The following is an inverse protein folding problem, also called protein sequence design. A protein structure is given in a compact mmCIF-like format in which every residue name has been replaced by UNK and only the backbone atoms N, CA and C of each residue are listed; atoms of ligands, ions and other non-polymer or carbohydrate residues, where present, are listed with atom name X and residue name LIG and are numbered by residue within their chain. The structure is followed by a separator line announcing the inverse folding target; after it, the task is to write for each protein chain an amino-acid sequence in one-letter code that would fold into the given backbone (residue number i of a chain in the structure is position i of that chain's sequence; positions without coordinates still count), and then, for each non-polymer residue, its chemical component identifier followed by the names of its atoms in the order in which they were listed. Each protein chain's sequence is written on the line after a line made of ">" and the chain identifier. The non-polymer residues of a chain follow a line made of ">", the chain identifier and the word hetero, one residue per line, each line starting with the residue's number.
data_IF_331193175108
#
_entry.id   IF_331193175108
#
_cell.length_a   1.000
_cell.length_b   1.000
_cell.length_c   1.000
_cell.angle_alpha   90.00
_cell.angle_beta   90.00
_cell.angle_gamma   90.00
#
_symmetry.space_group_name_H-M   'P 1'
#
loop_
_entity.id
_entity.type
_entity.pdbx_description
1 polymer ?
#
# COMPACT_ATOMS: atom_id res chain seq x y z
N UNK A 1 -20.34 10.57 -14.90
CA UNK A 1 -21.12 9.32 -14.83
C UNK A 1 -21.40 9.23 -13.18
N UNK A 2 -22.40 8.26 -13.00
CA UNK A 2 -22.69 7.72 -11.69
C UNK A 2 -22.72 6.36 -12.10
N UNK A 3 -22.61 5.35 -10.54
CA UNK A 3 -22.99 3.55 -10.83
C UNK A 3 -23.29 3.26 -9.39
N UNK A 4 -23.31 2.15 -9.36
CA UNK A 4 -23.44 1.25 -8.00
C UNK A 4 -22.23 -0.11 -8.16
N UNK A 5 -21.20 -0.56 -7.81
CA UNK A 5 -20.60 -1.99 -7.51
C UNK A 5 -21.45 -2.80 -6.57
N UNK A 6 -21.12 -3.96 -7.52
CA UNK A 6 -21.76 -5.43 -6.96
C UNK A 6 -21.50 -5.61 -5.28
N UNK A 7 -20.57 -4.99 -4.82
CA UNK A 7 -20.29 -5.03 -3.72
C UNK A 7 -20.89 -3.96 -3.04
N UNK A 8 -22.11 -3.55 -3.52
CA UNK A 8 -23.34 -2.70 -2.50
C UNK A 8 -22.75 -1.41 -2.88
N UNK A 9 -21.08 -0.75 -2.81
CA UNK A 9 -20.87 0.25 -2.66
C UNK A 9 -21.47 1.44 -3.74
N UNK A 10 -21.65 2.75 -3.90
CA UNK A 10 -22.01 3.47 -4.60
C UNK A 10 -20.69 4.37 -5.23
N UNK A 11 -20.81 4.57 -7.00
CA UNK A 11 -19.32 5.76 -6.91
C UNK A 11 -20.26 6.95 -7.96
N UNK A 12 -19.56 8.42 -7.98
CA UNK A 12 -19.83 9.20 -8.85
C UNK A 12 -18.40 9.51 -9.18
N UNK A 13 -18.27 9.80 -10.44
CA UNK A 13 -17.50 10.84 -11.19
C UNK A 13 -17.20 11.66 -10.90
N UNK A 14 -15.84 12.16 -10.63
CA UNK A 14 -15.24 13.56 -10.50
C UNK A 14 -16.14 14.51 -11.80
N UNK A 15 -16.14 15.76 -11.93
CA UNK A 15 -16.53 16.41 -13.01
C UNK A 15 -16.13 18.00 -12.33
N UNK A 16 -15.67 18.96 -13.50
CA UNK A 16 -15.22 20.29 -13.28
C UNK A 16 -13.91 20.41 -12.79
N UNK A 17 -13.73 21.88 -12.46
CA UNK A 17 -12.11 22.19 -12.36
C UNK A 17 -11.22 21.62 -11.17
N UNK A 18 -12.15 20.92 -9.91
CA UNK A 18 -11.01 19.82 -9.21
C UNK A 18 -10.51 18.47 -10.16
N UNK A 19 -11.89 18.20 -10.94
CA UNK A 19 -11.11 17.12 -11.27
C UNK A 19 -9.86 17.54 -12.23
N UNK A 20 -9.76 18.62 -13.13
CA UNK A 20 -9.03 18.86 -13.95
C UNK A 20 -7.67 18.95 -13.50
N UNK A 21 -7.23 19.74 -11.93
CA UNK A 21 -6.22 20.22 -11.33
C UNK A 21 -5.48 18.85 -10.90
N UNK A 22 -6.76 17.53 -10.40
CA UNK A 22 -6.23 16.45 -9.85
C UNK A 22 -5.81 15.44 -11.13
N UNK A 23 -6.04 15.89 -12.20
CA UNK A 23 -5.70 14.57 -13.18
C UNK A 23 -4.05 15.81 -13.54
N UNK A 24 -4.18 16.73 -13.64
CA UNK A 24 -2.94 17.37 -13.91
C UNK A 24 -1.57 17.06 -12.95
N UNK A 25 -2.43 17.05 -11.16
CA UNK A 25 -1.14 16.80 -10.38
C UNK A 25 -0.94 15.22 -10.49
N UNK A 26 -1.89 14.50 -10.47
CA UNK A 26 -1.85 12.56 -10.41
C UNK A 26 -1.91 12.03 -11.84
N UNK A 27 -0.96 11.53 -12.15
CA UNK A 27 -0.94 10.64 -13.38
C UNK A 27 -1.80 9.65 -13.07
N UNK A 28 -2.38 9.04 -11.83
CA UNK A 28 -3.48 7.71 -11.65
C UNK A 28 -4.84 8.57 -12.11
N UNK A 29 -5.07 9.70 -12.04
CA UNK A 29 -6.29 10.28 -12.43
C UNK A 29 -6.92 10.47 -13.81
N UNK A 30 -5.74 10.47 -14.79
CA UNK A 30 -5.72 10.98 -16.32
C UNK A 30 -6.70 10.49 -16.82
N UNK A 31 -7.30 8.63 -16.71
CA UNK A 31 -8.82 8.36 -17.37
C UNK A 31 -9.92 8.81 -16.82
N UNK A 32 -9.19 9.25 -15.57
CA UNK A 32 -10.95 9.86 -14.89
C UNK A 32 -10.64 9.90 -13.34
N UNK A 33 -11.97 9.98 -12.81
CA UNK A 33 -11.39 9.84 -10.92
C UNK A 33 -13.07 9.67 -10.73
N UNK A 34 -13.53 8.77 -9.54
CA UNK A 34 -14.71 8.34 -8.73
C UNK A 34 -14.47 8.31 -7.28
N UNK A 35 -15.10 9.05 -6.91
CA UNK A 35 -15.26 9.07 -5.30
C UNK A 35 -16.53 8.05 -5.19
N UNK A 36 -16.09 6.91 -4.47
CA UNK A 36 -16.94 5.97 -4.08
C UNK A 36 -17.37 5.75 -2.72
N UNK A 37 -18.80 5.39 -2.38
CA UNK A 37 -19.25 5.56 -1.18
C UNK A 37 -19.74 4.12 -0.52
N UNK A 38 -19.75 4.29 0.50
CA UNK A 38 -19.64 5.09 1.62
C UNK A 38 -18.54 6.01 1.63
N UNK A 39 -18.49 7.19 2.30
CA UNK A 39 -17.38 7.59 2.63
C UNK A 39 -16.30 8.89 1.17
N UNK A 40 -17.00 9.31 0.58
CA UNK A 40 -16.47 9.40 -0.33
C UNK A 40 -14.36 9.64 -1.28
N UNK A 41 -14.74 8.04 -0.85
CA UNK A 41 -13.23 7.39 -1.42
C UNK A 41 -12.39 7.94 -3.30
N UNK A 42 -11.66 9.07 -2.96
CA UNK A 42 -11.29 9.75 -4.18
C UNK A 42 -10.32 8.14 -4.76
N UNK A 43 -10.91 7.67 -5.65
CA UNK A 43 -10.32 6.42 -6.77
C UNK A 43 -10.07 6.63 -7.87
N UNK A 44 -8.91 6.25 -8.49
CA UNK A 44 -8.56 6.17 -10.12
C UNK A 44 -9.71 5.25 -10.95
N UNK A 45 -10.66 6.39 -12.16
CA UNK A 45 -11.65 5.35 -12.90
C UNK A 45 -11.86 3.93 -13.01
N UNK A 46 -10.40 3.37 -13.34
CA UNK A 46 -10.11 1.75 -14.04
C UNK A 46 -10.20 0.97 -12.33
N UNK A 47 -10.28 1.75 -11.02
CA UNK A 47 -10.34 0.86 -10.22
C UNK A 47 -11.83 0.26 -10.49
N UNK A 48 -13.08 1.02 -10.40
CA UNK A 48 -14.39 -0.16 -10.92
C UNK A 48 -14.66 -1.03 -11.88
N UNK A 49 -13.24 -1.21 -12.42
CA UNK A 49 -13.30 -2.52 -13.53
C UNK A 49 -12.61 -4.01 -12.24
N UNK A 50 -11.72 -3.25 -11.62
CA UNK A 50 -11.40 -4.46 -10.73
C UNK A 50 -11.77 -4.64 -8.87
N UNK A 51 -12.56 -3.76 -8.89
CA UNK A 51 -13.47 -3.72 -7.22
C UNK A 51 -13.82 -5.31 -6.69
N UNK A 52 -14.18 -5.80 -7.74
CA UNK A 52 -14.75 -7.46 -7.55
C UNK A 52 -13.70 -8.02 -7.21
N UNK A 53 -12.12 -8.16 -7.35
CA UNK A 53 -11.10 -8.85 -7.66
C UNK A 53 -10.10 -8.74 -6.51
N UNK A 54 -9.95 -8.01 -5.30
CA UNK A 54 -8.83 -7.63 -4.00
C UNK A 54 -8.84 -8.20 -2.93
N UNK A 55 -7.63 -9.08 -2.40
CA UNK A 55 -7.17 -9.83 -0.94
C UNK A 55 -6.49 -9.43 -0.41
N UNK A 56 -5.74 -9.81 0.97
CA UNK A 56 -4.55 -9.80 1.47
C UNK A 56 -3.38 -10.74 2.02
N UNK A 57 -2.22 -10.96 2.45
CA UNK A 57 -1.29 -9.60 3.01
C UNK A 57 0.09 -10.14 2.81
N UNK A 58 1.29 -9.51 3.07
CA UNK A 58 2.69 -8.84 2.42
C UNK A 58 3.81 -9.56 3.35
N UNK A 59 5.20 -9.24 3.67
CA UNK A 59 6.48 -9.59 3.61
C UNK A 59 6.50 -10.19 4.64
N UNK A 60 6.84 -9.07 6.07
CA UNK A 60 6.91 -10.02 7.25
C UNK A 60 6.76 -11.13 7.55
N UNK A 61 4.88 -11.48 6.90
CA UNK A 61 4.48 -12.52 7.18
C UNK A 61 4.39 -13.93 6.28
N UNK A 62 5.24 -13.58 5.08
CA UNK A 62 5.98 -14.30 4.22
C UNK A 62 7.21 -14.93 4.84
N UNK A 63 8.00 -14.11 5.20
CA UNK A 63 9.47 -14.95 6.36
C UNK A 63 8.60 -15.53 7.38
N UNK A 64 7.69 -15.34 7.83
CA UNK A 64 7.56 -16.37 9.16
C UNK A 64 6.55 -17.23 9.26
N UNK A 65 6.14 -17.50 7.88
CA UNK A 65 5.26 -18.55 7.18
C UNK A 65 6.23 -19.69 6.27
N UNK A 66 6.86 -19.04 5.39
CA UNK A 66 7.07 -20.15 4.19
C UNK A 66 9.10 -19.42 4.41
N UNK A 67 9.38 -18.52 5.06
CA UNK A 67 10.89 -18.43 5.13
C UNK A 67 11.64 -18.25 6.58
N UNK A 68 11.68 -18.64 7.59
CA UNK A 68 11.62 -18.77 9.08
C UNK A 68 12.94 -18.70 9.12
N UNK A 69 13.66 -20.12 8.72
CA UNK A 69 15.43 -20.22 8.64
C UNK A 69 16.72 -19.33 7.53
N UNK A 70 15.78 -18.62 6.38
CA UNK A 70 16.17 -17.68 5.61
C UNK A 70 16.78 -18.43 4.70
N UNK A 71 16.23 -19.98 4.38
CA UNK A 71 16.92 -20.82 3.73
C UNK A 71 16.22 -21.13 2.70
N UNK A 72 14.55 -20.44 2.46
CA UNK A 72 13.81 -21.04 1.40
C UNK A 72 14.44 -20.31 0.26
N UNK A 73 14.54 -21.10 -0.91
CA UNK A 73 14.68 -21.24 -2.56
C UNK A 73 14.26 -20.09 -2.68
N UNK A 74 12.90 -19.78 -2.56
CA UNK A 74 11.99 -18.43 -3.27
C UNK A 74 12.03 -17.17 -2.69
N UNK A 75 13.33 -16.87 -1.64
CA UNK A 75 13.30 -15.76 -0.79
C UNK A 75 14.16 -14.78 -2.26
N UNK A 76 14.86 -15.22 -2.87
CA UNK A 76 15.36 -14.85 -3.89
C UNK A 76 14.37 -14.28 -4.92
N UNK A 77 12.77 -14.52 -4.97
CA UNK A 77 12.16 -14.46 -6.27
C UNK A 77 11.77 -13.00 -5.36
N UNK A 78 11.35 -12.02 -6.80
CA UNK A 78 10.87 -10.66 -6.46
C UNK A 78 9.43 -10.60 -5.01
N UNK A 79 9.22 -9.84 -4.37
CA UNK A 79 8.29 -10.09 -3.58
C UNK A 79 6.64 -9.74 -4.24
N UNK A 80 6.55 -9.63 -5.69
CA UNK A 80 5.73 -9.24 -5.82
C UNK A 80 4.68 -10.67 -6.46
N UNK A 81 5.86 -11.35 -6.86
CA UNK A 81 5.42 -13.23 -7.39
C UNK A 81 5.54 -14.08 -6.14
N UNK A 82 6.05 -13.43 -5.04
CA UNK A 82 5.71 -14.33 -3.75
C UNK A 82 4.25 -13.65 -3.26
N UNK A 83 4.02 -12.32 -3.38
CA UNK A 83 2.84 -12.16 -2.39
C UNK A 83 2.24 -10.87 -3.80
N UNK A 84 0.89 -11.39 -4.43
CA UNK A 84 1.01 -10.51 -5.51
C UNK A 84 -0.28 -9.31 -4.81
N UNK A 85 -0.09 -8.19 -5.26
CA UNK A 85 -0.55 -6.63 -5.49
C UNK A 85 -1.43 -6.47 -6.47
N UNK A 86 -2.53 -6.29 -5.87
CA UNK A 86 -3.97 -6.30 -6.77
C UNK A 86 -4.25 -4.80 -7.27
N UNK A 87 -3.79 -3.88 -6.23
CA UNK A 87 -4.16 -2.55 -7.06
C UNK A 87 -3.44 -2.49 -8.25
N UNK A 88 -2.09 -3.12 -8.38
CA UNK A 88 -1.09 -2.79 -9.52
C UNK A 88 -2.44 -3.34 -10.86
N UNK A 89 -3.24 -4.10 -10.89
CA UNK A 89 -3.86 -4.59 -12.28
C UNK A 89 -5.08 -3.19 -12.13
N UNK A 90 -5.27 -2.18 -11.19
CA UNK A 90 -5.79 -0.89 -11.50
C UNK A 90 -4.85 -0.15 -12.16
N UNK A 91 -3.70 0.19 -11.30
CA UNK A 91 -2.88 1.24 -11.64
C UNK A 91 -2.14 1.09 -12.32
N UNK A 92 -2.03 -0.03 -13.32
CA UNK A 92 -1.53 -0.57 -14.95
C UNK A 92 -2.44 -0.54 -15.91
N UNK A 93 -4.16 -0.42 -15.67
CA UNK A 93 -4.71 -0.84 -16.47
C UNK A 93 -5.20 0.82 -17.19
N UNK A 94 -3.99 1.65 -17.65
CA UNK A 94 -4.05 3.28 -18.60
C UNK A 94 -3.80 3.03 -19.75
N UNK A 95 -4.31 3.64 -20.63
CA UNK A 95 -3.88 3.49 -22.26
C UNK A 95 -2.52 4.07 -22.67
N UNK A 96 -1.69 4.57 -21.76
CA UNK A 96 -0.49 5.02 -21.94
C UNK A 96 0.03 4.86 -20.84
N UNK A 97 -0.39 4.45 -19.35
CA UNK A 97 0.76 3.33 -18.57
C UNK A 97 1.50 2.90 -18.97
N UNK A 98 2.77 2.42 -18.27
CA UNK A 98 4.23 1.81 -18.41
C UNK A 98 4.01 0.23 -18.59
N UNK A 99 3.65 -0.59 -19.98
CA UNK A 99 3.30 -1.48 -19.89
C UNK A 99 4.35 -3.11 -18.90
N UNK A 100 4.17 -3.93 -19.08
CA UNK A 100 4.92 -4.97 -18.21
C UNK A 100 5.55 -5.18 -19.37
N UNK A 101 6.83 -5.53 -19.12
CA UNK A 101 7.64 -6.66 -20.00
C UNK A 101 7.01 -7.99 -20.51
N UNK A 102 6.63 -8.03 -22.19
CA UNK A 102 6.35 -9.28 -22.44
C UNK A 102 7.29 -10.74 -22.30
N UNK A 103 8.39 -10.35 -22.05
CA UNK A 103 9.30 -11.28 -21.57
C UNK A 103 9.46 -11.69 -20.25
N UNK A 104 9.05 -10.69 -19.25
CA UNK A 104 8.81 -10.90 -17.82
C UNK A 104 8.40 -12.26 -17.37
N UNK A 105 8.86 -12.57 -16.03
CA UNK A 105 8.29 -14.24 -15.59
C UNK A 105 7.22 -13.88 -15.27
N UNK A 106 6.58 -12.63 -14.58
CA UNK A 106 5.17 -12.86 -13.52
C UNK A 106 4.14 -12.73 -15.22
N UNK A 107 4.23 -12.25 -16.56
CA UNK A 107 3.41 -11.71 -17.81
C UNK A 107 3.76 -13.81 -18.47
N UNK A 108 4.98 -14.28 -18.48
CA UNK A 108 5.10 -15.47 -18.61
C UNK A 108 4.25 -16.89 -17.63
N UNK A 109 4.35 -16.38 -16.61
CA UNK A 109 3.66 -17.36 -15.41
C UNK A 109 1.93 -16.93 -15.84
N UNK A 110 1.62 -15.68 -16.21
CA UNK A 110 0.55 -15.47 -15.81
C UNK A 110 -0.12 -16.04 -17.11
N UNK A 111 0.38 -16.35 -18.41
CA UNK A 111 -0.33 -17.06 -19.93
C UNK A 111 -0.28 -18.42 -19.84
N UNK A 112 0.84 -19.09 -19.23
CA UNK A 112 1.08 -20.41 -18.81
C UNK A 112 -0.53 -20.78 -17.57
N UNK A 113 -1.14 -20.09 -16.94
CA UNK A 113 -2.36 -20.58 -16.54
C UNK A 113 -3.59 -19.84 -16.87
N UNK A 114 -3.45 -18.44 -17.84
CA UNK A 114 -4.44 -17.90 -18.38
C UNK A 114 -4.19 -17.23 -20.24
N UNK A 115 -3.55 -18.31 -20.85
CA UNK A 115 -3.81 -18.08 -22.27
C UNK A 115 -4.73 -17.33 -22.78
N UNK A 116 -5.74 -17.17 -22.93
CA UNK A 116 -7.11 -16.26 -23.03
C UNK A 116 -7.02 -14.99 -22.48
N UNK A 117 -6.40 -14.80 -21.86
CA UNK A 117 -6.80 -13.38 -20.88
C UNK A 117 -5.39 -12.30 -21.25
N UNK A 118 -6.34 -10.98 -21.34
CA UNK A 118 -5.67 -9.79 -21.31
C UNK A 118 -5.00 -9.39 -19.48
N UNK A 119 -3.45 -9.69 -19.75
CA UNK A 119 -3.24 -9.43 -18.13
C UNK A 119 -3.50 -7.30 -17.93
N UNK A 120 -3.36 -6.80 -18.50
CA UNK A 120 -3.77 -5.22 -18.13
C UNK A 120 -5.22 -5.22 -17.87
N UNK A 121 -6.02 -5.75 -19.31
CA UNK A 121 -7.65 -5.74 -18.60
C UNK A 121 -8.30 -6.75 -17.79
N UNK A 122 -8.08 -7.98 -17.91
CA UNK A 122 -8.56 -8.92 -17.26
C UNK A 122 -8.02 -8.80 -15.51
N UNK A 123 -6.95 -8.42 -15.39
CA UNK A 123 -6.16 -8.37 -14.24
C UNK A 123 -5.17 -9.35 -13.94
N UNK A 124 -4.03 -8.88 -14.16
CA UNK A 124 -2.47 -9.68 -13.70
C UNK A 124 -2.09 -10.74 -12.32
N UNK A 125 -2.68 -9.83 -11.18
CA UNK A 125 -2.04 -10.28 -9.82
C UNK A 125 -3.10 -10.91 -9.51
N UNK A 126 -4.65 -10.35 -9.28
CA UNK A 126 -5.77 -11.76 -9.11
C UNK A 126 -5.47 -12.95 -9.58
N UNK A 127 -5.22 -12.96 -11.24
CA UNK A 127 -5.30 -14.01 -11.74
C UNK A 127 -4.28 -15.22 -11.38
N UNK A 128 -2.78 -14.67 -10.94
CA UNK A 128 -1.60 -14.89 -10.17
C UNK A 128 -1.94 -15.33 -8.98
N UNK A 129 -2.51 -14.13 -8.34
CA UNK A 129 -3.01 -14.57 -6.76
C UNK A 129 -4.17 -16.11 -6.57
N UNK A 130 -4.92 -16.13 -7.47
CA UNK A 130 -5.82 -17.66 -7.46
C UNK A 130 -5.28 -18.66 -7.99
N UNK A 131 -3.97 -18.98 -8.37
CA UNK A 131 -3.16 -19.79 -8.38
C UNK A 131 -2.26 -20.23 -7.51
N UNK A 132 -1.77 -19.48 -6.72
CA UNK A 132 -0.60 -19.29 -5.83
C UNK A 132 -1.23 -20.55 -4.52
N UNK A 133 -0.05 -20.90 -4.47
CA UNK A 133 -0.57 -22.42 -3.36
C UNK A 133 -0.49 -21.75 -2.37
N UNK A 134 -1.91 -22.54 -1.31
CA UNK A 134 -1.99 -22.19 0.23
C UNK A 134 -0.98 -22.08 1.40
N UNK A 135 -1.04 -21.86 2.46
CA UNK A 135 -1.35 -20.58 3.03
C UNK A 135 -0.88 -19.66 1.74
N UNK A 136 -1.89 -18.87 1.26
CA UNK A 136 -1.47 -17.27 0.68
C UNK A 136 -1.27 -15.91 0.82
N UNK A 137 -0.29 -15.13 0.47
CA UNK A 137 -0.43 -14.20 0.85
C UNK A 137 0.19 -12.73 -0.20
N UNK A 138 -0.69 -11.82 0.11
CA UNK A 138 -1.61 -11.25 -0.82
C UNK A 138 -1.22 -9.81 -0.95
N UNK A 139 -0.60 -9.03 -1.63
CA UNK A 139 -0.94 -7.27 -1.02
C UNK A 139 -1.61 -6.55 -1.40
N UNK A 140 -2.38 -5.35 -0.29
CA UNK A 140 -3.42 -4.33 -0.64
C UNK A 140 -2.74 -2.94 0.07
N UNK A 141 -3.46 -2.29 -0.28
CA UNK A 141 -3.89 -0.97 0.75
C UNK A 141 -5.11 -0.43 0.78
N UNK A 142 -5.86 -0.99 0.55
CA UNK A 142 -7.74 -0.66 0.22
C UNK A 142 -8.31 -0.50 1.29
N UNK A 143 -9.06 0.24 1.33
CA UNK A 143 -10.39 0.33 3.26
C UNK A 143 -10.94 -0.78 2.57
N UNK A 144 -10.96 -1.31 4.46
CA UNK A 144 -11.90 -2.34 4.61
C UNK A 144 -13.40 -2.57 4.04
N UNK A 145 -13.62 -1.68 3.94
CA UNK A 145 -15.46 -1.62 3.41
C UNK A 145 -15.07 -1.78 1.96
N UNK A 146 -13.77 -1.96 0.92
CA UNK A 146 -13.71 -2.45 -0.35
C UNK A 146 -13.50 -3.94 -0.13
N UNK A 147 -12.77 -4.50 0.76
CA UNK A 147 -12.86 -6.04 0.76
C UNK A 147 -13.99 -6.65 1.33
N UNK A 148 -14.11 -8.19 0.75
CA UNK A 148 -15.19 -9.36 1.49
C UNK A 148 -15.55 -9.19 2.36
N UNK A 149 -16.37 -8.95 2.81
CA UNK A 149 -17.29 -8.59 3.98
C UNK A 149 -16.92 -10.06 5.37
N UNK A 150 -16.97 -11.17 4.50
CA UNK A 150 -16.21 -12.47 5.05
C UNK A 150 -14.90 -12.79 5.36
N UNK A 151 -13.83 -11.68 5.09
CA UNK A 151 -12.61 -11.93 4.68
C UNK A 151 -12.24 -12.17 6.14
N UNK A 152 -12.91 -11.37 7.09
CA UNK A 152 -11.73 -11.97 8.53
C UNK A 152 -12.56 -13.38 8.83
N UNK A 153 -13.50 -14.11 8.16
CA UNK A 153 -14.33 -14.95 8.48
C UNK A 153 -12.76 -16.17 7.73
N UNK A 154 -12.26 -15.64 6.32
CA UNK A 154 -11.57 -16.68 5.86
C UNK A 154 -10.07 -16.41 6.01
N UNK A 155 -9.50 -15.21 6.32
CA UNK A 155 -8.04 -15.20 6.49
C UNK A 155 -8.08 -14.13 7.64
N UNK A 156 -6.54 -14.13 8.01
CA UNK A 156 -5.39 -13.33 9.20
C UNK A 156 -5.21 -11.85 8.66
N UNK A 157 -5.82 -10.99 8.93
CA UNK A 157 -5.65 -9.39 8.05
C UNK A 157 -4.17 -8.83 9.19
N UNK A 158 -2.93 -8.79 8.58
CA UNK A 158 -2.17 -7.43 9.62
C UNK A 158 -1.93 -6.65 8.71
N UNK A 159 -2.14 -5.61 9.81
CA UNK A 159 -2.46 -4.24 9.33
C UNK A 159 -1.36 -3.10 10.23
N UNK A 160 -0.90 -1.89 9.20
CA UNK A 160 0.31 -1.58 9.70
C UNK A 160 -0.20 -0.12 9.69
N UNK A 161 -0.28 0.82 11.02
CA UNK A 161 -0.44 2.36 10.60
C UNK A 161 0.73 3.13 10.98
N UNK A 162 1.03 4.15 10.54
CA UNK A 162 1.83 4.95 10.65
C UNK A 162 1.40 6.40 11.06
N UNK A 163 2.24 7.25 11.54
CA UNK A 163 2.04 8.76 11.73
C UNK A 163 1.89 9.49 10.29
N UNK A 164 0.60 10.20 10.13
CA UNK A 164 0.04 10.18 9.25
C UNK A 164 0.98 11.39 8.15
N UNK A 165 1.38 12.75 9.40
CA UNK A 165 2.51 13.53 8.62
C UNK A 165 3.79 12.65 8.17
N UNK A 166 4.30 11.79 9.27
CA UNK A 166 5.49 11.01 8.51
C UNK A 166 5.11 9.96 7.13
N UNK A 167 3.50 10.02 7.15
CA UNK A 167 2.75 9.16 5.89
C UNK A 167 3.01 10.61 4.61
N UNK A 168 2.33 11.76 4.78
CA UNK A 168 2.32 12.78 3.54
C UNK A 168 3.89 12.99 3.39
N UNK A 169 4.68 13.69 3.85
CA UNK A 169 6.40 13.32 3.44
C UNK A 169 6.86 12.36 2.78
N UNK A 170 6.58 10.90 3.01
CA UNK A 170 6.32 9.92 2.49
C UNK A 170 6.17 9.20 0.66
N UNK A 171 4.69 9.71 0.73
CA UNK A 171 3.90 9.82 0.07
C UNK A 171 4.04 10.54 -1.26
N UNK A 172 4.87 11.88 -0.99
CA UNK A 172 5.22 13.06 -1.70
C UNK A 172 6.23 12.67 -2.44
N UNK A 173 7.60 12.01 -1.74
CA UNK A 173 8.43 11.47 -2.21
C UNK A 173 8.50 10.18 -3.38
N UNK A 174 7.38 9.64 -2.76
CA UNK A 174 7.07 7.94 -3.90
C UNK A 174 6.59 8.43 -4.61
N UNK A 175 5.42 9.69 -4.70
CA UNK A 175 4.76 9.79 -5.93
C UNK A 175 5.64 11.03 -7.07
N UNK A 176 7.02 11.67 -6.10
CA UNK A 176 7.40 12.20 -7.31
C UNK A 176 9.05 11.43 -7.61
N UNK A 177 8.64 10.16 -7.50
CA UNK A 177 9.77 8.73 -8.02
C UNK A 177 8.78 8.42 -8.80
N UNK A 178 8.05 7.44 -8.71
CA UNK A 178 7.16 7.09 -10.03
C UNK A 178 7.13 7.62 -11.00
N UNK A 179 7.00 6.82 -11.87
CA UNK A 179 6.81 6.94 -13.23
C UNK A 179 5.40 7.06 -13.58
N UNK A 180 4.64 6.23 -12.83
CA UNK A 180 2.90 5.56 -12.62
C UNK A 180 2.44 7.00 -12.33
N UNK A 181 3.15 7.48 -11.06
CA UNK A 181 2.21 8.48 -10.55
C UNK A 181 2.76 9.80 -10.75
N UNK A 182 3.85 10.54 -11.43
CA UNK A 182 4.37 11.27 -11.84
C UNK A 182 4.04 12.61 -11.24
N UNK A 183 3.84 12.49 -9.91
CA UNK A 183 3.16 13.66 -9.25
C UNK A 183 4.08 15.24 -10.01
N UNK A 184 3.11 16.09 -10.15
CA UNK A 184 3.48 17.63 -11.04
C UNK A 184 3.92 18.20 -9.45
N UNK A 185 2.99 18.75 -9.05
CA UNK A 185 2.69 19.76 -7.63
C UNK A 185 3.99 19.53 -6.63
N UNK A 186 3.65 20.59 -6.10
CA UNK A 186 4.26 20.81 -4.89
C UNK A 186 4.00 20.25 -3.34
N UNK A 187 5.30 20.16 -2.30
CA UNK A 187 5.29 19.66 -1.22
C UNK A 187 3.49 20.43 -0.31
N UNK A 188 3.67 21.67 -0.24
CA UNK A 188 2.55 22.14 -0.21
C UNK A 188 1.08 21.34 -0.53
N UNK A 189 0.97 21.11 -1.75
CA UNK A 189 -0.40 21.12 -2.50
C UNK A 189 -0.29 19.58 -2.19
N UNK A 190 0.39 18.85 -1.95
CA UNK A 190 0.71 17.11 -1.85
C UNK A 190 -0.06 16.97 -0.44
N UNK A 191 0.47 18.09 0.46
CA UNK A 191 0.04 17.75 1.85
C UNK A 191 -1.58 18.36 2.03
N UNK A 192 -1.81 19.34 1.22
CA UNK A 192 -3.32 19.74 1.19
C UNK A 192 -4.32 18.90 0.45
N UNK A 193 -3.99 18.36 -0.57
CA UNK A 193 -4.32 16.90 -0.85
C UNK A 193 -4.45 15.71 -0.31
N UNK A 194 -3.53 15.69 0.26
CA UNK A 194 -3.12 14.60 1.41
C UNK A 194 -4.31 14.91 2.28
N UNK A 195 -4.84 15.88 3.55
CA UNK A 195 -5.07 16.68 4.30
C UNK A 195 -6.63 16.27 3.82
N UNK A 196 -7.75 16.60 2.56
CA UNK A 196 -8.30 16.53 1.76
C UNK A 196 -8.70 15.29 1.25
N UNK A 197 -7.75 14.71 1.37
CA UNK A 197 -8.48 12.75 1.09
C UNK A 197 -8.72 12.64 -0.57
N UNK A 198 -7.62 13.68 -1.12
CA UNK A 198 -7.76 13.64 -2.63
C UNK A 198 -6.29 12.82 -3.37
N UNK A 199 -5.26 12.34 -2.20
CA UNK A 199 -4.41 11.91 -2.74
C UNK A 199 -4.81 10.29 -2.80
N UNK A 200 -4.12 9.62 -4.36
CA UNK A 200 -4.92 7.91 -4.43
C UNK A 200 -4.54 7.24 -3.56
N UNK A 201 -5.07 5.86 -3.56
CA UNK A 201 -4.46 4.38 -2.43
C UNK A 201 -3.16 4.43 -3.68
N UNK A 202 -2.00 3.84 -2.71
CA UNK A 202 -2.18 3.75 -1.51
C UNK A 202 -2.41 4.45 0.35
N UNK A 203 -2.93 6.03 -0.42
CA UNK A 203 -2.47 7.17 0.38
C UNK A 203 -3.70 8.19 1.00
N UNK A 204 -4.78 8.02 1.16
CA UNK A 204 -5.93 8.64 1.40
C UNK A 204 -7.14 7.41 1.24
N UNK A 205 -8.17 7.85 1.83
CA UNK A 205 -8.33 8.59 2.94
C UNK A 205 -7.83 7.97 4.20
N UNK A 206 -6.75 8.47 4.99
CA UNK A 206 -5.96 8.07 5.57
C UNK A 206 -7.11 8.01 7.37
N UNK A 207 -7.64 8.90 8.03
CA UNK A 207 -8.01 8.77 8.98
C UNK A 207 -9.69 7.70 8.64
N UNK A 208 -10.10 7.82 7.46
CA UNK A 208 -11.39 6.59 7.50
C UNK A 208 -10.77 5.70 7.35
N UNK A 209 -9.74 5.01 6.37
CA UNK A 209 -8.75 3.32 6.99
C UNK A 209 -8.52 3.49 8.42
N UNK A 210 -8.25 4.40 8.95
CA UNK A 210 -7.77 4.20 10.42
C UNK A 210 -9.09 4.09 11.37
N UNK A 211 -10.11 4.80 11.21
CA UNK A 211 -11.40 4.36 12.08
C UNK A 211 -11.64 2.77 11.73
N UNK A 212 -12.04 2.37 10.62
CA UNK A 212 -12.35 1.31 10.32
C UNK A 212 -11.41 0.03 10.85
N UNK A 213 -10.48 0.22 10.68
CA UNK A 213 -9.08 -0.76 11.39
C UNK A 213 -9.54 -0.48 13.19
N UNK A 214 -9.83 0.77 13.61
CA UNK A 214 -9.72 1.08 14.54
C UNK A 214 -10.85 0.24 15.33
N UNK A 215 -12.26 -0.03 14.67
CA UNK A 215 -13.20 -0.44 15.06
C UNK A 215 -13.24 -2.04 15.10
N UNK A 216 -12.72 -2.51 13.76
CA UNK A 216 -12.64 -4.08 14.20
C UNK A 216 -10.92 -4.40 14.88
N UNK A 217 -10.30 -3.30 15.82
CA UNK A 217 -9.23 -3.74 16.19
C UNK A 217 -9.06 -4.80 16.88
N UNK A 218 -10.40 -5.52 17.73
CA UNK A 218 -10.38 -6.70 18.64
C UNK A 218 -10.79 -7.56 18.25
N UNK A 219 -10.89 -7.92 16.60
CA UNK A 219 -11.26 -9.28 16.16
C UNK A 219 -10.13 -10.10 16.21
N UNK A 220 -10.64 -11.29 16.51
CA UNK A 220 -9.32 -12.74 16.75
C UNK A 220 -8.54 -13.00 15.28
N UNK A 221 -9.40 -12.37 14.02
CA UNK A 221 -8.49 -12.76 12.84
C UNK A 221 -7.77 -11.36 12.25
N UNK A 222 -7.83 -10.32 13.51
CA UNK A 222 -7.37 -9.03 12.70
C UNK A 222 -6.49 -8.43 13.77
N UNK A 223 -4.60 -7.83 13.35
CA UNK A 223 -3.91 -7.28 14.16
C UNK A 223 -3.69 -6.07 13.61
N UNK A 224 -3.93 -5.07 14.40
CA UNK A 224 -3.05 -3.68 13.95
C UNK A 224 -1.98 -3.67 14.86
N UNK A 225 -0.81 -2.96 14.24
CA UNK A 225 0.11 -2.40 14.39
C UNK A 225 1.03 -1.16 14.44
N UNK A 226 1.84 -0.87 14.84
CA UNK A 226 1.94 0.68 14.53
C UNK A 226 3.42 0.46 14.01
N UNK A 227 3.93 1.37 12.98
CA UNK A 227 5.00 1.75 12.05
C UNK A 227 6.70 2.03 13.53
N UNK A 228 5.59 2.60 14.14
CA UNK A 228 6.92 3.44 15.18
C UNK A 228 7.04 2.23 16.48
N UNK A 229 6.23 1.66 16.71
CA UNK A 229 6.23 0.21 17.53
C UNK A 229 7.63 -0.90 16.98
N UNK A 230 7.45 -1.27 15.76
CA UNK A 230 7.78 -1.60 14.80
C UNK A 230 9.52 -0.82 14.75
N UNK A 231 9.34 0.21 14.92
CA UNK A 231 10.87 0.98 14.56
C UNK A 231 11.87 1.40 16.03
N UNK A 232 10.95 0.95 17.24
CA UNK A 232 11.23 0.95 18.67
C UNK A 232 11.87 -0.42 19.00
N UNK A 233 11.08 -1.53 18.82
CA UNK A 233 11.23 -2.77 19.39
C UNK A 233 10.72 -3.24 18.12
N UNK A 234 11.61 -4.04 17.01
CA UNK A 234 10.76 -5.01 15.99
C UNK A 234 11.00 -6.69 16.31
N UNK A 235 11.82 -7.06 17.61
CA UNK A 235 11.87 -7.86 17.70
C UNK A 235 10.34 -8.69 18.64
N UNK A 236 9.56 -7.36 19.78
CA UNK A 236 8.40 -7.44 20.23
C UNK A 236 7.24 -7.66 19.52
N UNK A 237 7.22 -6.70 18.18
CA UNK A 237 5.80 -6.59 17.37
C UNK A 237 5.65 -8.50 16.56
N UNK A 238 7.37 -8.59 16.11
CA UNK A 238 7.61 -9.66 15.44
C UNK A 238 6.89 -10.68 15.99
N UNK A 239 7.28 -11.08 17.04
CA UNK A 239 6.66 -11.82 18.54
C UNK A 239 5.01 -11.94 18.79
N UNK A 240 4.58 -10.24 18.55
CA UNK A 240 3.24 -10.23 18.31
C UNK A 240 2.48 -10.90 17.02
N UNK A 241 3.14 -10.91 15.78
CA UNK A 241 3.02 -11.27 14.60
C UNK A 241 2.75 -13.07 14.71
N UNK A 242 4.05 -13.40 15.33
CA UNK A 242 3.77 -14.84 14.98
C UNK A 242 2.63 -15.76 16.10
N UNK A 243 2.89 -14.70 17.26
CA UNK A 243 1.66 -15.23 18.04
C UNK A 243 0.01 -15.23 17.55
N UNK A 244 -0.14 -14.09 16.95
CA UNK A 244 -1.23 -13.83 15.66
C UNK A 244 -1.42 -15.17 14.65
N UNK A 245 -0.63 -15.34 13.61
CA UNK A 245 -0.49 -16.14 13.02
C UNK A 245 -0.38 -17.75 13.71
N UNK A 246 0.09 -17.83 14.40
CA UNK A 246 0.51 -19.20 15.26
C UNK A 246 1.54 -19.79 14.38
N UNK A 247 2.55 -18.91 14.47
CA UNK A 247 3.71 -19.65 13.53
C UNK A 247 4.53 -20.25 14.60
N UNK A 248 4.59 -19.85 15.75
CA UNK A 248 5.49 -20.64 17.02
C UNK A 248 6.81 -20.30 16.28
N UNK A 249 7.63 -19.95 16.35
CA UNK A 249 8.73 -19.39 15.68
C UNK A 249 9.58 -19.38 17.04
N UNK A 250 10.94 -19.58 17.14
CA UNK A 250 11.69 -19.38 18.13
C UNK A 250 12.57 -18.07 18.28
N UNK A 251 13.42 -17.60 19.45
CA UNK A 251 13.60 -16.08 19.58
C UNK A 251 14.50 -16.53 18.45
N UNK A 252 15.59 -16.92 17.89
CA UNK A 252 16.60 -16.86 17.15
C UNK A 252 15.93 -16.86 15.85
N UNK A 253 14.65 -17.92 15.32
CA UNK A 253 13.86 -17.56 14.02
C UNK A 253 13.71 -15.71 14.04
N UNK A 254 13.17 -15.28 15.14
CA UNK A 254 12.83 -14.07 15.50
C UNK A 254 13.58 -13.00 14.95
N UNK A 255 14.79 -13.56 16.01
CA UNK A 255 16.21 -12.59 15.53
C UNK A 255 16.26 -12.38 14.30
N UNK A 256 16.42 -13.64 13.71
CA UNK A 256 16.71 -13.61 12.15
C UNK A 256 15.86 -13.17 11.19
N UNK A 257 14.91 -13.26 11.30
CA UNK A 257 13.42 -12.21 11.02
C UNK A 257 13.89 -10.50 10.97
N UNK A 258 13.81 -10.37 12.11
CA UNK A 258 14.36 -8.59 12.41
C UNK A 258 15.45 -8.35 11.81
N UNK A 259 16.45 -8.77 11.51
CA UNK A 259 17.76 -8.83 11.17
C UNK A 259 17.66 -8.92 9.97
N UNK A 260 16.51 -9.55 9.27
CA UNK A 260 16.66 -9.63 7.68
C UNK A 260 15.66 -8.69 7.04
N UNK A 261 14.67 -8.10 7.84
CA UNK A 261 14.23 -7.17 7.80
C UNK A 261 14.01 -5.94 8.08
N UNK A 262 15.42 -5.64 8.64
CA UNK A 262 15.82 -4.49 8.65
C UNK A 262 16.19 -3.82 7.93
N UNK A 263 15.69 -2.14 8.21
CA UNK A 263 15.84 -0.96 6.83
C UNK A 263 17.06 -1.41 6.21
N UNK A 264 18.64 -1.46 6.98
CA UNK A 264 19.38 -1.04 5.80
C UNK A 264 19.36 -2.89 4.98
N UNK A 265 18.98 -3.70 5.53
CA UNK A 265 19.09 -5.07 4.55
C UNK A 265 18.32 -5.10 3.66
N UNK A 266 16.95 -4.88 4.15
CA UNK A 266 15.88 -4.29 2.90
C UNK A 266 16.68 -3.51 1.70
N UNK A 267 17.28 -2.62 2.05
CA UNK A 267 17.80 -1.13 1.09
C UNK A 267 18.75 -1.78 0.57
N UNK A 268 19.34 -2.98 0.90
CA UNK A 268 20.41 -3.27 0.87
C UNK A 268 20.42 -4.09 -0.57
N UNK A 269 18.75 -5.09 -0.59
CA UNK A 269 18.68 -6.61 -0.74
C UNK A 269 18.27 -5.73 -1.95
N UNK A 270 17.23 -4.95 -2.16
CA UNK A 270 16.40 -4.11 -3.34
C UNK A 270 17.50 -3.47 -4.09
N UNK A 271 18.47 -3.49 -4.16
CA UNK A 271 19.82 -2.69 -4.99
C UNK A 271 20.16 -4.18 -5.69
N UNK A 272 20.26 -5.04 -5.63
CA UNK A 272 20.79 -6.91 -6.05
C UNK A 272 19.64 -7.10 -6.53
N UNK A 273 18.05 -7.16 -5.95
CA UNK A 273 16.82 -7.91 -6.75
C UNK A 273 15.54 -6.60 -6.10
N UNK A 274 15.58 -5.57 -7.02
CA UNK A 274 14.07 -5.31 -7.39
C UNK A 274 13.20 -5.73 -7.18
N UNK A 275 12.15 -5.56 -6.86
CA UNK A 275 10.57 -6.14 -6.89
C UNK A 275 10.28 -5.68 -8.57
N UNK A 276 9.65 -6.93 -9.11
CA UNK A 276 9.26 -6.45 -10.62
C UNK A 276 8.40 -4.88 -10.91
N UNK A 277 7.49 -4.83 -9.34
CA UNK A 277 6.91 -3.27 -9.46
C UNK A 277 7.77 -1.86 -9.57
N UNK A 278 8.86 -2.45 -9.17
CA UNK A 278 10.33 -1.58 -8.88
C UNK A 278 11.66 -1.72 -9.81
N UNK A 279 11.19 -2.48 -10.82
CA UNK A 279 12.53 -2.27 -11.65
C UNK A 279 13.17 -0.57 -12.35
N UNK A 280 14.22 -0.32 -12.54
CA UNK A 280 14.32 0.83 -12.93
C UNK A 280 13.67 1.33 -14.67
N UNK A 281 12.69 0.58 -14.85
CA UNK A 281 12.05 0.87 -16.48
C UNK A 281 11.06 1.94 -15.14
N UNK A 282 10.24 1.75 -13.92
CA UNK A 282 9.12 2.88 -13.17
C UNK A 282 9.88 3.86 -12.41
N UNK A 283 10.76 3.68 -12.09
CA UNK A 283 11.93 5.02 -11.76
C UNK A 283 12.09 6.15 -12.36
N UNK A 284 12.05 7.02 -11.91
CA UNK A 284 12.70 8.41 -12.37
C UNK A 284 13.93 8.41 -12.10
N UNK A 285 14.98 8.25 -13.15
CA UNK A 285 16.27 8.62 -13.44
C UNK A 285 16.54 10.20 -12.44
N UNK A 286 16.24 11.32 -13.35
CA UNK A 286 16.51 12.49 -12.53
C UNK A 286 15.82 12.74 -11.17
N UNK A 287 15.36 12.19 -10.47
CA UNK A 287 15.16 11.79 -8.97
C UNK A 287 16.09 10.94 -8.06
N UNK A 288 16.16 10.17 -8.76
CA UNK A 288 17.18 8.98 -8.12
C UNK A 288 18.89 9.78 -8.17
N UNK A 289 19.06 10.10 -8.78
CA UNK A 289 20.34 10.82 -9.35
C UNK A 289 20.36 12.05 -7.82
N UNK A 290 18.73 12.79 -8.13
CA UNK A 290 19.00 13.72 -6.36
C UNK A 290 18.87 13.04 -5.16
N UNK A 291 18.93 11.55 -4.97
CA UNK A 291 19.15 10.99 -3.82
C UNK A 291 17.89 10.24 -3.30
N UNK A 292 16.92 10.57 -4.25
CA UNK A 292 15.45 9.61 -4.01
C UNK A 292 15.82 7.91 -4.32
N UNK A 293 15.47 7.91 -3.43
CA UNK A 293 15.01 6.21 -3.30
C UNK A 293 13.54 5.99 -2.33
N UNK A 294 13.23 4.56 -2.86
CA UNK A 294 11.92 4.07 -1.92
C UNK A 294 12.27 3.80 -0.70
N UNK A 295 13.07 2.82 -0.07
CA UNK A 295 13.61 2.81 1.13
C UNK A 295 14.40 4.47 1.43
N UNK A 296 14.05 5.72 1.48
CA UNK A 296 14.56 6.92 1.99
C UNK A 296 14.86 7.05 3.32
N UNK A 297 14.45 7.34 4.21
CA UNK A 297 15.28 7.74 5.72
C UNK A 297 15.04 6.48 6.57
N UNK A 298 13.74 5.80 6.83
CA UNK A 298 13.30 4.67 7.28
C UNK A 298 13.62 4.92 9.26
N UNK A 299 13.42 6.16 9.26
CA UNK A 299 12.71 6.67 10.35
C UNK A 299 11.05 6.99 10.61
N UNK A 300 11.30 6.77 12.00
CA UNK A 300 9.48 7.90 12.84
C UNK A 300 9.83 9.15 13.34
N UNK A 301 8.70 10.04 13.08
CA UNK A 301 8.67 11.22 13.55
C UNK A 301 9.22 12.23 12.66
N UNK A 302 10.17 11.94 11.22
CA UNK A 302 11.15 13.03 10.67
C UNK A 302 10.03 13.35 9.72
N UNK A 303 8.92 14.13 9.81
CA UNK A 303 8.15 15.11 9.43
C UNK A 303 8.41 16.10 10.28
N UNK A 304 8.94 16.53 11.30
CA UNK A 304 9.53 17.34 12.27
C UNK A 304 10.80 17.92 11.37
N UNK A 305 11.71 17.19 10.62
CA UNK A 305 12.57 17.61 9.98
C UNK A 305 12.28 17.96 8.82
N UNK A 306 11.66 17.00 7.80
CA UNK A 306 11.02 17.31 6.67
C UNK A 306 9.89 18.16 6.36
N UNK A 307 9.23 18.86 7.42
CA UNK A 307 7.98 20.08 6.72
C UNK A 307 8.20 21.11 7.17
N UNK A 308 8.69 22.49 6.45
CA UNK A 308 8.32 23.69 6.54
C UNK A 308 7.10 23.61 8.33
N UNK A 309 7.69 24.80 9.46
CA UNK A 309 6.78 24.93 10.32
C UNK A 309 5.30 25.35 10.27
N UNK A 310 4.54 26.16 8.37
CA UNK A 310 3.24 26.41 8.46
C UNK A 310 2.49 24.96 8.27
N UNK A 311 3.61 24.44 7.83
CA UNK A 311 3.16 22.76 7.22
C UNK A 311 2.50 22.18 8.79
N UNK A 312 3.54 21.85 9.53
CA UNK A 312 3.77 20.89 10.80
C UNK A 312 2.50 21.79 11.34
N UNK A 313 2.23 23.34 11.44
CA UNK A 313 1.15 23.67 12.30
C UNK A 313 -0.10 23.31 11.64
N UNK A 314 -0.41 23.41 10.38
CA UNK A 314 -1.74 23.02 9.72
C UNK A 314 -1.46 21.79 9.58
N UNK A 315 -0.95 20.50 9.87
CA UNK A 315 -1.01 19.09 9.94
C UNK A 315 -1.52 19.00 11.35
N UNK A 316 -0.72 19.63 12.52
CA UNK A 316 -0.96 19.45 13.65
C UNK A 316 -2.36 19.73 14.33
N UNK A 317 -3.37 20.93 13.27
CA UNK A 317 -4.25 21.28 13.72
C UNK A 317 -5.28 19.98 12.86
N UNK A 318 -5.28 19.89 11.79
CA UNK A 318 -6.02 18.65 11.17
C UNK A 318 -6.14 17.37 12.24
N UNK A 319 -4.63 17.28 12.36
CA UNK A 319 -4.25 15.94 13.36
C UNK A 319 -5.72 16.50 14.77
N UNK A 320 -5.50 17.44 15.47
CA UNK A 320 -6.48 17.79 16.63
C UNK A 320 -8.08 17.80 16.07
N UNK A 321 -8.04 18.15 15.25
CA UNK A 321 -9.83 17.79 14.76
C UNK A 321 -9.93 16.40 14.56
N UNK A 322 -9.45 15.43 13.75
CA UNK A 322 -10.01 14.25 13.05
C UNK A 322 -9.39 13.35 14.59
N UNK A 323 -8.91 13.33 15.94
CA UNK A 323 -8.35 12.42 16.47
C UNK A 323 -9.74 12.46 17.66
N UNK A 324 -10.66 13.21 17.75
CA UNK A 324 -11.49 13.74 18.40
C UNK A 324 -12.71 12.28 18.05
N UNK A 325 -12.38 11.32 16.42
CA UNK A 325 -13.21 10.76 16.26
C UNK A 325 -11.94 9.12 16.79
N UNK A 326 -11.47 9.03 18.13
CA UNK A 326 -10.93 7.84 18.73
C UNK A 326 -10.72 7.89 19.87
N UNK A 327 -10.66 7.05 20.58
CA UNK A 327 -10.58 6.91 22.15
C UNK A 327 -9.39 7.50 22.74
N UNK A 328 -8.99 7.69 24.01
CA UNK A 328 -7.82 8.08 24.34
C UNK A 328 -6.54 6.81 24.49
N UNK A 329 -6.96 5.89 24.60
CA UNK A 329 -5.68 4.41 23.89
C UNK A 329 -4.95 4.28 22.64
N UNK A 330 -5.74 5.64 21.50
CA UNK A 330 -5.36 5.54 19.96
C UNK A 330 -4.13 6.64 20.18
N UNK A 331 -2.88 5.75 19.51
CA UNK A 331 -1.48 6.01 19.97
C UNK A 331 -1.10 7.28 19.56
N UNK A 332 -1.89 8.05 18.07
CA UNK A 332 -1.52 9.38 17.68
C UNK A 332 -1.88 10.47 18.64
N UNK A 333 -1.07 11.27 18.98
CA UNK A 333 -1.22 12.47 19.28
C UNK A 333 -0.91 13.68 18.50
N UNK A 334 -1.59 15.22 18.60
CA UNK A 334 -1.15 16.35 18.02
C UNK A 334 -0.04 16.95 18.46
#
# INVERSE_FOLDING_TARGET
>A
MSGKLPSGHTYKELEGEESEVLKERFHLYQEGIVLANPGNYYLPKPFVDFAEKIYNFEEIVWNLVKNPDLNNPEADISIDSRCPFFEVDYIFCFTDGPKYDPKGELIRSFYKHFPDKDPIRDGLMIHLASVHPDPRLLKNHLPYTFLPEDMLKKAKTVCLARDPRDIAVSGYHYHKLQKILDYTGTLEEFVDDFMNDRVPVPFGPWWDHMRLHWEIRNHPNFLLLFYEDLKENPEAEIKKIDKFLGTKRTDEQIKNVARYTSFSNMKERTKRNPPTSFDNAFFKKEVEEKGGSFFRKGKAGSWKEDLPPHLQEKMNSWMKENLTRFDDDFKYKA
#
